data_IF_154906260099
#
_entry.id   IF_154906260099
#
_cell.length_a   1.000
_cell.length_b   1.000
_cell.length_c   1.000
_cell.angle_alpha   90.00
_cell.angle_beta   90.00
_cell.angle_gamma   90.00
#
_symmetry.space_group_name_H-M   'P 1'
#
loop_
_entity.id
_entity.type
_entity.pdbx_description
1 polymer ?
#
# COMPACT_ATOMS: atom_id res chain seq x y z
N UNK A 1 12.93 -9.96 4.40
CA UNK A 1 12.46 -8.15 5.17
C UNK A 1 11.42 -8.73 5.67
N UNK A 2 11.71 -7.66 7.34
CA UNK A 2 10.77 -7.68 8.31
C UNK A 2 9.68 -7.11 7.62
N UNK A 3 8.05 -7.60 7.89
CA UNK A 3 7.11 -7.24 7.44
C UNK A 3 6.43 -5.67 7.61
N UNK A 4 7.39 -4.94 8.78
CA UNK A 4 7.34 -3.76 9.42
C UNK A 4 7.85 -3.02 8.40
N UNK A 5 8.53 -2.80 7.39
CA UNK A 5 9.10 -2.08 6.48
C UNK A 5 8.30 -1.70 5.56
N UNK A 6 7.18 -2.58 5.10
CA UNK A 6 6.47 -2.30 4.00
C UNK A 6 4.93 -1.50 4.64
N UNK A 7 4.59 -1.52 5.80
CA UNK A 7 3.55 -0.44 6.00
C UNK A 7 3.69 0.83 6.18
N UNK A 8 2.50 1.66 5.58
CA UNK A 8 2.34 2.60 5.06
C UNK A 8 3.26 3.13 3.74
N UNK A 9 4.10 2.43 3.19
CA UNK A 9 4.41 2.84 2.04
C UNK A 9 3.86 2.65 0.97
N UNK A 10 3.61 3.91 -0.22
CA UNK A 10 2.77 3.29 -1.19
C UNK A 10 3.47 2.56 -2.41
N UNK A 11 2.04 1.95 -2.29
CA UNK A 11 1.97 0.29 -3.33
C UNK A 11 3.07 0.55 -4.46
N UNK A 12 3.75 1.62 -5.30
CA UNK A 12 4.86 1.59 -6.39
C UNK A 12 5.85 1.01 -5.73
N UNK A 13 6.19 2.07 -4.29
CA UNK A 13 7.47 1.46 -3.99
C UNK A 13 7.80 0.34 -2.72
N UNK A 14 6.63 -0.23 -1.77
CA UNK A 14 6.18 -1.41 -1.49
C UNK A 14 6.61 -2.77 -2.69
N UNK A 15 5.95 -2.35 -4.14
CA UNK A 15 6.39 -3.54 -4.95
C UNK A 15 7.77 -3.36 -5.45
N UNK A 16 8.29 -2.16 -5.72
CA UNK A 16 9.91 -2.37 -6.39
C UNK A 16 10.43 -2.73 -4.72
N UNK A 17 10.66 -2.59 -3.92
CA UNK A 17 11.30 -3.11 -2.88
C UNK A 17 10.91 -4.96 -2.79
N UNK A 18 9.58 -5.25 -3.19
CA UNK A 18 9.28 -6.70 -2.81
C UNK A 18 10.08 -7.43 -4.46
N UNK A 19 9.73 -6.41 -5.26
CA UNK A 19 10.47 -7.12 -6.64
C UNK A 19 12.17 -7.29 -6.79
N UNK A 20 12.68 -6.92 -5.97
CA UNK A 20 13.96 -6.39 -5.70
C UNK A 20 14.66 -7.95 -4.81
N UNK A 21 13.86 -8.50 -3.92
CA UNK A 21 13.57 -9.36 -3.43
C UNK A 21 13.36 -10.51 -3.99
N UNK A 22 12.89 -10.30 -5.46
CA UNK A 22 11.87 -11.65 -6.09
C UNK A 22 10.54 -12.06 -5.60
N UNK A 23 9.73 -11.48 -5.02
CA UNK A 23 8.94 -11.12 -4.30
C UNK A 23 7.53 -10.96 -5.57
N UNK A 24 6.73 -11.62 -5.49
CA UNK A 24 5.61 -11.16 -6.38
C UNK A 24 4.17 -11.19 -5.43
N UNK A 25 3.81 -10.18 -4.68
CA UNK A 25 2.82 -10.27 -4.40
C UNK A 25 1.63 -9.89 -4.60
N UNK A 26 0.28 -11.08 -4.26
CA UNK A 26 -0.95 -10.45 -4.18
C UNK A 26 -1.48 -9.21 -3.64
N UNK A 27 -1.94 -8.26 -4.28
CA UNK A 27 -2.80 -6.71 -4.06
C UNK A 27 -4.12 -6.76 -3.71
N UNK A 28 -4.57 -6.83 -2.50
CA UNK A 28 -5.77 -6.46 -2.15
C UNK A 28 -6.16 -5.39 -1.73
N UNK A 29 -7.14 -4.69 -2.25
CA UNK A 29 -8.01 -3.26 -1.70
C UNK A 29 -8.88 -3.43 -1.25
N UNK A 30 -8.91 -2.58 -0.15
CA UNK A 30 -9.71 -2.52 0.93
C UNK A 30 -10.32 -1.65 0.89
N UNK A 31 -12.01 -1.00 1.45
CA UNK A 31 -12.69 -0.38 0.88
C UNK A 31 -12.82 0.49 1.97
N UNK A 32 -12.49 1.92 2.33
CA UNK A 32 -12.80 2.89 2.84
C UNK A 32 -11.81 4.53 2.30
N UNK A 33 -12.56 5.38 2.56
CA UNK A 33 -13.65 5.72 2.53
C UNK A 33 -14.14 6.28 1.52
N UNK A 34 -15.74 6.54 1.60
CA UNK A 34 -16.45 7.19 0.66
C UNK A 34 -16.19 8.24 -0.07
N UNK A 35 -15.22 8.83 -0.60
CA UNK A 35 -14.34 10.08 -0.79
C UNK A 35 -13.79 10.04 -1.92
N UNK A 36 -13.62 11.25 -2.83
CA UNK A 36 -13.27 11.72 -4.39
C UNK A 36 -11.62 11.00 -4.38
N UNK A 37 -12.13 10.04 -5.00
CA UNK A 37 -10.75 8.60 -5.13
C UNK A 37 -9.52 9.56 -6.36
N UNK A 38 -10.33 10.42 -7.18
CA UNK A 38 -9.03 10.86 -8.07
C UNK A 38 -7.48 11.50 -8.42
N UNK A 39 -7.52 11.94 -6.61
CA UNK A 39 -6.38 11.76 -6.35
C UNK A 39 -5.72 11.33 -5.24
N UNK A 40 -6.12 9.87 -4.83
CA UNK A 40 -5.68 9.57 -3.35
C UNK A 40 -4.56 8.41 -3.67
N UNK A 41 -3.41 8.53 -2.81
CA UNK A 41 -2.42 7.54 -2.63
C UNK A 41 -2.24 5.87 -2.31
N UNK A 42 -2.41 5.13 -2.98
CA UNK A 42 -2.52 3.55 -2.32
C UNK A 42 -1.48 3.45 -1.60
N UNK A 43 -1.70 3.37 -0.08
CA UNK A 43 -0.87 3.14 0.89
C UNK A 43 -0.98 1.49 1.49
N UNK A 44 0.20 0.69 1.88
CA UNK A 44 0.25 -0.57 2.47
C UNK A 44 -0.35 -0.50 4.13
N UNK A 45 -1.33 -1.50 4.55
CA UNK A 45 -2.03 -1.18 5.27
C UNK A 45 -1.87 -2.37 6.65
N UNK A 46 -1.63 -3.43 5.33
CA UNK A 46 -1.45 -4.69 6.02
C UNK A 46 -0.65 -5.71 5.20
N UNK A 47 0.18 -6.49 5.83
CA UNK A 47 1.56 -7.49 4.92
C UNK A 47 0.56 -9.02 5.92
N UNK A 48 0.50 -10.15 4.96
CA UNK A 48 -0.05 -11.41 5.43
C UNK A 48 0.93 -12.10 4.17
N UNK A 49 1.82 -12.57 4.80
CA UNK A 49 2.55 -13.81 3.93
C UNK A 49 2.87 -13.05 2.85
N UNK A 50 2.39 -13.55 1.75
CA UNK A 50 1.95 -12.82 -0.08
C UNK A 50 1.59 -11.77 -0.37
N UNK A 51 0.38 -11.42 0.68
CA UNK A 51 -0.75 -10.68 0.37
C UNK A 51 -0.40 -9.31 0.96
N UNK A 52 -0.31 -8.03 0.07
CA UNK A 52 -0.02 -6.83 0.30
C UNK A 52 -2.17 -6.12 0.04
N UNK A 53 -2.09 -6.05 1.65
CA UNK A 53 -3.66 -5.24 1.48
C UNK A 53 -3.07 -3.97 1.86
N UNK A 54 -4.21 -2.71 0.73
CA UNK A 54 -3.79 -1.14 0.82
C UNK A 54 -4.86 -0.53 0.85
N UNK A 55 -5.04 0.57 1.56
CA UNK A 55 -6.24 1.77 1.44
C UNK A 55 -5.38 2.98 0.11
N UNK A 56 -6.81 3.35 0.13
CA UNK A 56 -6.62 4.87 -0.53
C UNK A 56 -6.35 6.31 0.30
N UNK A 57 -5.24 6.29 0.48
CA UNK A 57 -5.61 7.93 1.47
C UNK A 57 -5.11 9.24 0.63
N UNK A 58 -5.87 10.75 1.27
CA UNK A 58 -5.74 11.49 0.12
C UNK A 58 -4.55 11.89 0.75
N UNK A 59 -3.83 12.12 0.36
CA UNK A 59 -2.07 12.85 0.61
C UNK A 59 -2.77 15.00 0.60
N UNK A 60 -3.24 14.91 1.62
CA UNK A 60 -3.58 16.61 1.91
C UNK A 60 -2.32 17.03 2.53
N UNK A 61 -2.11 18.10 2.01
CA UNK A 61 -1.52 18.81 2.68
C UNK A 61 -1.88 19.41 4.03
N UNK A 62 -1.06 18.95 5.22
CA UNK A 62 -2.38 19.68 6.77
C UNK A 62 -1.87 21.25 5.89
N UNK A 63 -3.35 21.64 6.29
CA UNK A 63 -3.68 23.11 6.44
C UNK A 63 -3.09 23.71 7.57
#
# INVERSE_FOLDING_TARGET
>A
MAVETLLGLPLSVALEKLREAGVEPEVVHTAAPRGNRENATLRVIRVRGNELTVGAFEDGTPV
#
